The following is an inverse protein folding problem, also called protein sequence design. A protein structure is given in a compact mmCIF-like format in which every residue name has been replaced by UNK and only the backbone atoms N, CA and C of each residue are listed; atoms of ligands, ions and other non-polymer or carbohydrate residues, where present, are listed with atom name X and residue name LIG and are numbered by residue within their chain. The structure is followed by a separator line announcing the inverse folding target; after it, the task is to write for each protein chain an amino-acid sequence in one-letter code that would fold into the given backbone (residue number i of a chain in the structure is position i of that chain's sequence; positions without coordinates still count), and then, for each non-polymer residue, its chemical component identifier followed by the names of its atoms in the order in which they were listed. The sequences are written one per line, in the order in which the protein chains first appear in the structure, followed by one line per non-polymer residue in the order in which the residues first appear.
data_IF_031757978528
#
_entry.id   IF_031757978528
#
_cell.length_a   1.000
_cell.length_b   1.000
_cell.length_c   1.000
_cell.angle_alpha   90.00
_cell.angle_beta   90.00
_cell.angle_gamma   90.00
#
_symmetry.space_group_name_H-M   'P 1'
#
loop_
_entity.id
_entity.type
_entity.pdbx_description
1 polymer ?
#
# COMPACT_ATOMS: atom_id res chain seq x y z
N UNK A 1 -18.20 -85.32 31.80
CA UNK A 1 -19.60 -85.06 31.20
C UNK A 1 -20.29 -85.41 32.41
N UNK A 2 -21.89 -85.15 32.34
CA UNK A 2 -22.94 -84.07 31.98
C UNK A 2 -22.43 -82.65 31.83
N UNK A 3 -22.59 -81.63 30.69
CA UNK A 3 -23.05 -80.24 30.89
C UNK A 3 -23.70 -79.30 31.73
N UNK A 4 -23.74 -78.38 32.43
CA UNK A 4 -24.76 -77.68 32.33
C UNK A 4 -24.54 -76.05 32.06
N UNK A 5 -25.64 -75.30 31.45
CA UNK A 5 -26.00 -74.51 30.41
C UNK A 5 -26.43 -73.24 30.87
N UNK A 6 -25.66 -71.38 30.31
CA UNK A 6 -25.71 -70.75 30.63
C UNK A 6 -26.98 -70.18 30.95
N UNK A 7 -27.91 -69.20 31.60
CA UNK A 7 -28.39 -68.11 31.41
C UNK A 7 -28.04 -66.56 31.52
N UNK A 8 -28.47 -65.69 30.16
CA UNK A 8 -28.14 -64.63 30.18
C UNK A 8 -28.91 -63.52 30.85
N UNK A 9 -28.30 -62.65 31.71
CA UNK A 9 -28.91 -61.36 32.12
C UNK A 9 -29.08 -59.78 31.07
N UNK A 10 -30.19 -59.57 30.74
CA UNK A 10 -30.14 -58.14 29.62
C UNK A 10 -30.11 -56.74 30.56
N UNK A 11 -29.67 -55.79 29.68
CA UNK A 11 -29.38 -54.73 30.74
C UNK A 11 -30.51 -53.80 29.56
N UNK A 12 -30.92 -52.84 30.65
CA UNK A 12 -31.41 -51.57 29.76
C UNK A 12 -31.34 -50.06 30.61
N UNK A 13 -30.77 -49.70 29.69
CA UNK A 13 -30.13 -48.08 29.54
C UNK A 13 -31.32 -46.88 29.87
N UNK A 14 -31.36 -45.92 30.75
CA UNK A 14 -31.71 -44.86 30.29
C UNK A 14 -31.96 -43.87 31.47
N UNK A 15 -31.29 -42.75 31.04
CA UNK A 15 -32.16 -41.48 31.60
C UNK A 15 -31.47 -40.99 32.80
N UNK A 16 -30.64 -39.85 32.84
CA UNK A 16 -30.96 -38.61 32.89
C UNK A 16 -29.68 -37.57 32.53
N UNK A 17 -30.00 -37.03 31.67
CA UNK A 17 -29.18 -35.77 31.10
C UNK A 17 -29.85 -34.24 31.11
N UNK A 18 -29.79 -33.60 32.36
CA UNK A 18 -30.16 -32.08 32.07
C UNK A 18 -29.60 -30.78 32.62
N UNK A 19 -29.29 -29.99 33.00
CA UNK A 19 -28.42 -28.83 33.30
C UNK A 19 -27.11 -28.95 33.34
N UNK A 20 -26.38 -27.97 32.50
CA UNK A 20 -25.01 -27.59 32.43
C UNK A 20 -24.80 -26.69 31.61
N UNK A 21 -25.84 -25.89 30.81
CA UNK A 21 -25.08 -25.17 29.58
C UNK A 21 -26.39 -23.90 29.02
N UNK A 22 -25.45 -22.52 30.32
CA UNK A 22 -26.36 -21.62 29.95
C UNK A 22 -24.99 -20.29 30.34
N UNK A 23 -24.54 -20.51 28.71
CA UNK A 23 -23.30 -19.28 29.11
C UNK A 23 -24.09 -18.26 28.08
N UNK A 24 -23.81 -16.94 28.35
CA UNK A 24 -24.22 -16.05 27.46
C UNK A 24 -23.49 -16.11 26.17
N UNK A 25 -23.68 -16.38 25.04
CA UNK A 25 -22.78 -15.81 23.98
C UNK A 25 -22.32 -13.95 23.69
N UNK A 26 -21.20 -13.83 23.60
CA UNK A 26 -21.18 -12.36 23.56
C UNK A 26 -21.24 -13.08 21.67
N UNK A 27 -22.01 -12.18 21.29
CA UNK A 27 -22.13 -12.35 19.81
C UNK A 27 -20.88 -10.82 19.12
N UNK A 28 -19.62 -11.47 18.73
CA UNK A 28 -19.34 -10.78 18.33
C UNK A 28 -20.10 -10.95 16.85
N UNK A 29 -20.54 -9.59 16.77
CA UNK A 29 -21.11 -9.51 15.69
C UNK A 29 -19.89 -8.95 14.23
N UNK A 30 -19.77 -9.78 13.45
CA UNK A 30 -19.17 -9.57 12.31
C UNK A 30 -18.98 -8.41 11.45
N UNK A 31 -18.00 -7.48 11.55
CA UNK A 31 -17.27 -6.46 11.20
C UNK A 31 -18.27 -5.86 9.99
N UNK A 32 -18.81 -6.46 9.02
CA UNK A 32 -19.04 -6.81 7.86
C UNK A 32 -20.86 -6.40 7.46
N UNK A 33 -21.52 -6.17 9.33
CA UNK A 33 -22.94 -6.15 9.46
C UNK A 33 -22.63 -4.40 9.93
N UNK A 34 -21.74 -4.05 9.94
CA UNK A 34 -22.12 -2.18 10.72
C UNK A 34 -22.54 -1.57 9.41
N UNK A 35 -21.44 -1.11 8.36
CA UNK A 35 -21.60 -0.71 6.88
C UNK A 35 -23.16 -1.04 6.49
N UNK A 36 -23.52 -1.98 6.10
CA UNK A 36 -24.82 -2.29 5.64
C UNK A 36 -26.11 -1.77 6.70
N UNK A 37 -25.36 -1.73 7.84
CA UNK A 37 -26.76 -0.71 8.45
C UNK A 37 -26.87 0.83 8.18
N UNK A 38 -25.64 1.46 7.62
CA UNK A 38 -25.93 2.37 6.98
C UNK A 38 -26.33 2.70 5.65
N UNK A 39 -26.03 1.70 5.05
CA UNK A 39 -26.80 1.63 3.80
C UNK A 39 -27.85 1.19 3.00
N UNK A 40 -28.46 0.63 4.28
CA UNK A 40 -29.79 0.89 4.46
C UNK A 40 -31.05 2.27 4.55
N UNK A 41 -30.27 2.80 5.15
CA UNK A 41 -31.29 4.56 5.38
C UNK A 41 -31.07 5.17 4.03
N UNK A 42 -32.45 6.00 4.12
CA UNK A 42 -33.22 6.38 2.87
C UNK A 42 -32.55 7.87 2.60
N UNK A 43 -32.63 8.63 3.89
CA UNK A 43 -32.60 10.02 4.65
C UNK A 43 -31.01 10.04 4.24
N UNK A 44 -30.18 10.90 2.99
CA UNK A 44 -29.01 11.40 2.66
C UNK A 44 -27.93 12.00 3.84
N UNK A 45 -28.16 13.06 4.88
CA UNK A 45 -28.04 13.38 5.87
C UNK A 45 -27.39 12.41 6.93
N UNK A 46 -28.68 11.49 7.23
CA UNK A 46 -28.61 10.65 8.16
C UNK A 46 -27.64 9.38 7.99
N UNK A 47 -28.06 9.02 6.31
CA UNK A 47 -26.86 8.04 6.15
C UNK A 47 -25.63 8.80 6.16
N UNK A 48 -25.16 9.81 5.76
CA UNK A 48 -23.46 10.27 6.08
C UNK A 48 -23.28 10.44 7.42
N UNK A 49 -23.72 10.63 8.14
CA UNK A 49 -23.54 10.61 9.34
C UNK A 49 -23.30 9.39 10.26
N UNK A 50 -24.43 8.16 9.97
CA UNK A 50 -23.83 6.83 10.37
C UNK A 50 -22.57 6.71 9.51
N UNK A 51 -22.43 7.10 8.69
CA UNK A 51 -20.79 6.40 8.02
C UNK A 51 -19.76 7.34 8.62
N UNK A 52 -19.90 8.49 8.71
CA UNK A 52 -18.75 9.17 9.47
C UNK A 52 -18.70 8.82 10.88
N UNK A 53 -20.04 8.50 11.85
CA UNK A 53 -19.67 7.74 13.11
C UNK A 53 -19.31 6.46 13.05
N UNK A 54 -19.81 5.55 11.71
CA UNK A 54 -18.79 4.22 11.66
C UNK A 54 -17.46 3.98 11.95
N UNK A 55 -16.81 5.34 10.79
CA UNK A 55 -15.86 5.46 10.35
C UNK A 55 -14.71 6.33 11.97
N UNK A 56 -15.44 6.82 12.32
CA UNK A 56 -14.62 7.21 13.59
C UNK A 56 -14.84 5.95 14.20
N UNK A 57 -15.32 4.92 14.46
CA UNK A 57 -14.90 3.64 15.39
C UNK A 57 -14.29 2.57 14.80
N UNK A 58 -13.39 2.81 13.71
CA UNK A 58 -12.73 2.26 12.60
C UNK A 58 -11.20 2.71 13.51
N UNK A 59 -11.06 2.98 14.26
CA UNK A 59 -9.50 3.53 14.86
C UNK A 59 -8.34 2.26 14.03
N UNK A 60 -7.99 2.81 13.02
CA UNK A 60 -6.68 2.06 12.32
C UNK A 60 -5.83 1.98 13.49
N UNK A 61 -5.75 0.66 14.01
CA UNK A 61 -4.25 0.33 14.87
C UNK A 61 -3.39 0.21 13.59
N UNK A 62 -2.70 1.02 12.98
CA UNK A 62 -1.24 1.02 12.43
C UNK A 62 -0.67 0.01 13.33
N UNK A 63 0.44 -1.10 12.64
CA UNK A 63 1.12 -1.85 13.47
C UNK A 63 2.14 -0.69 13.74
N UNK A 64 2.41 -0.65 15.36
CA UNK A 64 3.56 -0.11 15.36
C UNK A 64 4.76 0.08 14.96
N UNK A 65 4.87 1.37 13.64
CA UNK A 65 6.44 1.40 13.72
C UNK A 65 7.25 1.06 14.48
N UNK A 66 8.33 0.51 14.73
CA UNK A 66 9.44 0.97 15.33
C UNK A 66 9.82 2.43 15.07
N UNK A 67 9.66 3.47 15.48
CA UNK A 67 10.24 4.36 15.22
C UNK A 67 10.95 4.72 16.75
N UNK A 68 12.27 4.21 17.05
CA UNK A 68 13.30 4.37 17.80
C UNK A 68 12.85 6.08 18.15
N UNK A 69 12.46 6.38 19.74
CA UNK A 69 12.07 7.31 20.36
C UNK A 69 13.68 8.71 20.04
N UNK A 70 13.49 8.85 19.04
CA UNK A 70 14.09 10.67 18.45
C UNK A 70 13.98 11.69 19.14
N UNK A 71 14.69 11.56 20.32
CA UNK A 71 14.63 12.90 21.20
C UNK A 71 14.25 13.84 20.45
N UNK A 72 13.63 14.79 20.73
CA UNK A 72 12.79 16.16 20.10
C UNK A 72 13.93 17.34 20.06
N UNK A 73 14.26 17.89 18.59
CA UNK A 73 15.38 18.41 18.98
C UNK A 73 14.47 19.86 19.48
N UNK A 74 15.28 20.90 20.20
CA UNK A 74 14.73 21.93 21.02
C UNK A 74 14.31 22.83 19.93
N UNK A 75 12.83 23.27 20.80
CA UNK A 75 12.13 24.44 20.02
C UNK A 75 13.06 25.15 19.48
N UNK A 76 13.17 26.01 18.14
CA UNK A 76 13.95 26.97 17.77
C UNK A 76 13.06 28.42 18.02
N UNK A 77 14.32 29.38 18.79
CA UNK A 77 13.99 30.78 18.79
C UNK A 77 13.04 31.42 17.76
N UNK A 78 12.19 31.93 18.59
CA UNK A 78 11.22 33.11 17.69
C UNK A 78 12.12 33.56 16.67
N UNK A 79 11.66 33.76 15.85
CA UNK A 79 11.94 34.63 14.63
C UNK A 79 11.60 36.15 14.83
N UNK A 80 12.49 37.07 15.03
CA UNK A 80 11.80 38.48 14.56
C UNK A 80 11.50 38.89 13.39
N UNK A 81 10.24 39.29 13.37
CA UNK A 81 9.90 39.69 12.17
C UNK A 81 9.78 41.03 11.63
N UNK A 82 10.94 42.05 11.81
CA UNK A 82 10.84 43.01 11.34
C UNK A 82 11.68 43.47 10.47
N UNK A 83 12.93 42.24 10.42
CA UNK A 83 14.03 42.78 9.11
C UNK A 83 13.89 42.05 8.10
N UNK A 84 14.01 42.75 6.98
CA UNK A 84 13.55 42.00 5.47
C UNK A 84 14.86 40.93 5.07
N UNK A 85 14.55 39.61 5.27
CA UNK A 85 16.03 39.15 5.29
C UNK A 85 15.62 38.40 3.39
N UNK A 86 17.23 39.51 2.74
CA UNK A 86 17.36 38.62 1.53
C UNK A 86 18.63 38.15 2.09
N UNK A 87 18.23 36.76 2.42
CA UNK A 87 18.78 35.51 2.62
C UNK A 87 19.07 34.68 1.00
N UNK A 88 19.69 35.16 0.45
CA UNK A 88 20.37 34.46 -0.63
C UNK A 88 21.13 33.27 0.38
N UNK A 89 20.23 31.86 1.10
CA UNK A 89 20.64 30.95 1.26
C UNK A 89 20.97 30.42 0.01
N UNK A 90 22.00 29.84 -0.56
CA UNK A 90 22.36 28.61 -1.39
C UNK A 90 22.37 27.30 -0.25
N UNK A 91 20.85 27.22 0.24
CA UNK A 91 20.33 25.83 0.21
C UNK A 91 20.57 24.83 -1.07
N UNK A 92 21.17 23.69 -1.07
CA UNK A 92 20.84 22.56 -2.14
C UNK A 92 19.56 22.39 -1.45
N UNK A 93 18.23 23.62 -2.35
CA UNK A 93 17.54 23.63 -2.17
C UNK A 93 16.29 22.14 -2.95
N UNK A 94 16.40 21.05 -1.93
CA UNK A 94 15.79 20.06 -2.42
C UNK A 94 13.95 20.35 -3.22
N UNK A 95 13.89 21.40 -4.37
CA UNK A 95 13.01 22.09 -4.76
C UNK A 95 12.15 20.76 -5.19
N UNK A 96 10.69 21.24 -5.12
CA UNK A 96 9.85 20.71 -5.87
C UNK A 96 9.32 19.07 -5.34
N UNK A 97 9.43 18.45 -6.05
CA UNK A 97 8.42 16.88 -5.78
C UNK A 97 9.90 15.87 -4.71
N UNK A 98 10.75 16.79 -4.21
CA UNK A 98 11.92 16.30 -3.53
C UNK A 98 12.10 16.25 -2.29
N UNK A 99 11.37 17.81 -2.11
CA UNK A 99 11.69 18.34 -1.07
C UNK A 99 10.65 17.76 0.67
N UNK A 100 11.69 17.33 1.26
CA UNK A 100 10.59 16.38 2.39
C UNK A 100 9.98 17.31 3.19
N UNK A 101 10.09 18.19 3.38
CA UNK A 101 8.80 19.49 3.97
C UNK A 101 7.39 19.03 3.29
N UNK A 102 7.31 18.71 2.33
CA UNK A 102 5.79 18.07 1.87
C UNK A 102 5.30 16.53 1.77
N UNK A 103 4.46 16.26 2.42
CA UNK A 103 3.96 15.07 2.37
C UNK A 103 4.43 14.54 1.80
N UNK A 104 4.31 13.40 1.56
CA UNK A 104 4.82 11.71 0.74
C UNK A 104 4.30 11.48 -0.12
N UNK A 105 2.52 11.96 -0.17
CA UNK A 105 1.71 12.38 -0.88
C UNK A 105 1.45 12.77 -2.05
N UNK A 106 1.59 14.59 -1.36
CA UNK A 106 1.97 15.37 -1.92
C UNK A 106 3.11 15.23 -2.76
N UNK A 107 4.12 14.84 -2.73
CA UNK A 107 5.52 14.67 -4.03
C UNK A 107 5.22 13.85 -4.35
N UNK A 108 4.40 12.36 -4.30
CA UNK A 108 4.47 11.58 -5.45
C UNK A 108 3.39 11.69 -6.14
N UNK A 109 2.22 12.96 -5.80
CA UNK A 109 1.24 12.72 -6.93
C UNK A 109 1.65 14.70 -7.14
N UNK A 110 2.21 14.79 -6.92
CA UNK A 110 2.75 16.72 -7.12
C UNK A 110 1.45 17.51 -6.82
N UNK A 111 0.67 17.71 -5.77
CA UNK A 111 -0.49 18.10 -5.38
C UNK A 111 -0.39 19.37 -5.04
N UNK A 112 0.67 20.09 -4.60
CA UNK A 112 0.93 21.58 -4.69
C UNK A 112 1.99 21.94 -5.22
N UNK A 113 2.27 23.64 -5.78
CA UNK A 113 2.86 24.60 -6.42
C UNK A 113 4.51 23.97 -5.33
N UNK A 114 4.45 24.03 -4.45
CA UNK A 114 6.32 23.43 -3.74
C UNK A 114 6.18 22.18 -4.29
N UNK A 115 5.83 21.43 -4.39
CA UNK A 115 5.64 20.06 -5.02
C UNK A 115 5.74 19.32 -6.12
N UNK A 116 5.77 20.35 -7.09
CA UNK A 116 5.86 19.85 -8.47
C UNK A 116 7.29 19.62 -8.62
N UNK A 117 7.29 18.93 -10.18
CA UNK A 117 8.56 18.73 -10.70
C UNK A 117 8.41 18.93 -12.15
N UNK A 118 7.10 19.76 -12.47
CA UNK A 118 6.68 19.85 -13.92
C UNK A 118 6.84 19.03 -15.17
N UNK A 119 5.42 19.00 -15.79
CA UNK A 119 5.67 18.21 -17.34
C UNK A 119 6.56 17.67 -17.75
N UNK A 120 6.09 16.86 -18.47
CA UNK A 120 7.47 15.89 -19.67
C UNK A 120 8.75 15.70 -18.40
N UNK A 121 8.62 15.09 -17.29
CA UNK A 121 10.41 14.83 -16.88
C UNK A 121 10.18 13.39 -16.48
N UNK A 122 10.90 12.67 -16.54
CA UNK A 122 11.11 11.36 -16.06
C UNK A 122 11.17 11.36 -14.53
N UNK A 123 10.26 10.68 -14.00
CA UNK A 123 10.59 9.89 -12.68
C UNK A 123 10.46 8.75 -12.79
N UNK A 124 10.69 7.94 -11.78
CA UNK A 124 11.27 6.62 -11.30
C UNK A 124 9.58 6.36 -10.88
N UNK A 125 9.20 5.33 -11.43
CA UNK A 125 7.46 4.54 -11.03
C UNK A 125 8.03 3.34 -10.28
N UNK A 126 8.39 2.09 -10.51
CA UNK A 126 8.89 1.14 -9.90
C UNK A 126 10.34 0.75 -9.90
N UNK A 127 11.06 0.13 -9.02
CA UNK A 127 12.30 -0.24 -8.46
C UNK A 127 12.97 -0.22 -10.52
N UNK A 128 13.94 0.62 -10.27
CA UNK A 128 14.95 0.64 -11.40
C UNK A 128 16.24 -0.10 -10.90
N UNK A 129 16.73 -0.85 -11.35
CA UNK A 129 17.90 -2.03 -11.23
C UNK A 129 18.90 -2.01 -11.88
N UNK A 130 20.34 -2.24 -11.81
CA UNK A 130 21.11 -2.18 -13.06
C UNK A 130 22.30 -3.20 -11.73
N UNK A 131 22.47 -4.74 -12.84
CA UNK A 131 23.44 -5.99 -12.29
C UNK A 131 23.85 -6.43 -13.57
N UNK A 132 25.07 -7.30 -13.09
CA UNK A 132 25.35 -8.25 -14.17
C UNK A 132 24.84 -9.72 -13.65
N UNK A 133 24.58 -10.30 -14.85
CA UNK A 133 23.92 -11.44 -14.34
C UNK A 133 24.52 -12.28 -14.96
N UNK A 134 24.51 -13.78 -14.23
CA UNK A 134 25.52 -15.13 -15.33
C UNK A 134 24.33 -15.98 -15.24
N UNK A 135 24.77 -16.87 -16.20
CA UNK A 135 24.09 -17.91 -16.46
C UNK A 135 24.73 -19.21 -16.87
N UNK A 136 24.18 -20.36 -16.46
CA UNK A 136 24.18 -21.56 -16.83
C UNK A 136 24.56 -21.92 -18.28
N UNK A 137 23.25 -21.35 -18.76
CA UNK A 137 23.33 -21.53 -20.50
C UNK A 137 22.62 -20.53 -20.69
N UNK A 138 23.11 -20.17 -22.17
CA UNK A 138 21.99 -19.17 -22.77
C UNK A 138 21.76 -19.55 -24.25
N UNK A 139 20.83 -18.51 -25.15
CA UNK A 139 20.14 -18.76 -26.20
C UNK A 139 21.04 -18.98 -27.39
N UNK A 140 21.78 -19.60 -27.78
CA UNK A 140 22.94 -19.76 -28.92
C UNK A 140 22.45 -19.31 -30.52
N UNK A 141 21.38 -19.61 -30.23
CA UNK A 141 20.63 -19.67 -31.82
C UNK A 141 19.59 -19.51 -31.71
N UNK A 142 19.56 -17.94 -31.66
CA UNK A 142 17.98 -17.21 -31.32
C UNK A 142 17.12 -16.84 -32.50
N UNK A 143 16.33 -17.08 -32.73
CA UNK A 143 14.75 -17.42 -34.01
C UNK A 143 14.30 -16.00 -33.47
N UNK A 144 13.59 -15.38 -34.27
CA UNK A 144 11.97 -14.44 -34.15
C UNK A 144 11.06 -15.14 -35.48
N UNK A 145 9.91 -14.48 -35.76
CA UNK A 145 8.87 -14.98 -36.65
C UNK A 145 9.24 -13.46 -37.82
N UNK A 146 9.95 -13.13 -38.03
CA UNK A 146 10.58 -12.05 -38.79
C UNK A 146 11.43 -13.27 -40.63
N UNK A 147 11.15 -13.16 -41.70
CA UNK A 147 11.80 -13.88 -42.70
C UNK A 147 13.24 -13.43 -42.25
N UNK A 148 13.67 -14.19 -42.33
CA UNK A 148 15.70 -14.49 -42.30
C UNK A 148 16.11 -13.49 -41.12
N UNK A 149 15.63 -13.71 -40.17
CA UNK A 149 15.80 -13.32 -38.52
C UNK A 149 15.97 -14.39 -37.85
N UNK A 150 16.45 -15.25 -38.29
CA UNK A 150 17.17 -16.95 -37.42
C UNK A 150 18.39 -16.88 -37.79
N UNK A 151 19.28 -17.28 -36.35
CA UNK A 151 20.91 -17.22 -36.61
C UNK A 151 20.33 -19.06 -37.16
N UNK A 152 21.18 -18.74 -38.41
CA UNK A 152 21.07 -20.24 -39.27
C UNK A 152 22.36 -21.36 -38.54
N UNK A 153 23.31 -21.07 -37.82
CA UNK A 153 24.06 -21.62 -36.87
C UNK A 153 24.24 -21.63 -35.25
N UNK A 154 24.45 -22.22 -34.94
CA UNK A 154 24.93 -21.63 -32.94
C UNK A 154 26.02 -20.82 -33.12
N UNK A 155 25.91 -19.19 -32.57
CA UNK A 155 27.13 -19.13 -31.84
C UNK A 155 27.81 -18.77 -30.10
N UNK A 156 28.92 -18.92 -30.08
CA UNK A 156 29.44 -19.11 -28.47
C UNK A 156 28.94 -17.49 -28.07
N UNK A 157 27.86 -16.78 -27.48
CA UNK A 157 27.91 -15.80 -26.90
C UNK A 157 28.58 -16.41 -25.39
N UNK A 158 28.76 -14.94 -24.71
CA UNK A 158 29.06 -14.84 -23.39
C UNK A 158 27.52 -15.07 -22.79
N UNK A 159 27.70 -15.77 -21.16
CA UNK A 159 26.89 -16.19 -20.27
C UNK A 159 26.75 -14.91 -19.22
N UNK A 160 27.94 -14.21 -19.08
CA UNK A 160 27.58 -12.88 -18.36
C UNK A 160 27.13 -11.70 -19.20
N UNK A 161 26.30 -11.34 -18.53
CA UNK A 161 25.49 -10.37 -19.21
C UNK A 161 25.12 -8.85 -18.39
N UNK A 162 25.14 -7.71 -19.14
CA UNK A 162 24.70 -6.67 -17.86
C UNK A 162 22.97 -6.86 -18.07
N UNK A 163 22.26 -6.64 -17.07
CA UNK A 163 20.70 -6.49 -17.14
C UNK A 163 20.28 -5.08 -16.37
N UNK A 164 19.84 -4.19 -17.24
CA UNK A 164 19.28 -3.25 -16.98
C UNK A 164 17.34 -3.44 -17.02
N UNK A 165 16.89 -2.94 -15.60
CA UNK A 165 15.19 -2.93 -15.65
C UNK A 165 14.80 -1.52 -15.28
N UNK A 166 14.35 -0.92 -16.33
CA UNK A 166 14.00 0.30 -16.21
C UNK A 166 12.40 0.82 -16.12
N UNK A 167 12.11 1.65 -15.16
CA UNK A 167 10.40 1.67 -14.83
C UNK A 167 10.39 3.50 -14.20
N UNK A 168 9.37 3.83 -15.50
CA UNK A 168 9.71 5.33 -15.72
C UNK A 168 8.21 5.85 -15.64
N UNK A 169 7.50 7.08 -14.93
CA UNK A 169 6.28 7.61 -15.55
C UNK A 169 7.03 9.31 -15.89
N UNK A 170 5.65 9.78 -16.25
CA UNK A 170 6.01 10.94 -16.88
C UNK A 170 4.65 12.10 -16.68
N UNK A 171 4.75 13.35 -16.67
CA UNK A 171 3.62 14.24 -16.28
C UNK A 171 3.00 14.41 -17.47
N UNK A 172 2.14 14.48 -17.96
CA UNK A 172 1.88 14.97 -19.28
C UNK A 172 0.82 16.35 -19.26
N UNK A 173 0.40 16.32 -18.18
CA UNK A 173 -0.83 17.74 -17.76
C UNK A 173 -0.63 18.11 -16.77
N UNK A 174 -1.04 19.37 -16.14
CA UNK A 174 -1.10 19.40 -14.92
C UNK A 174 -2.63 20.52 -14.88
N UNK A 175 -2.71 20.81 -13.67
CA UNK A 175 -4.08 22.31 -13.53
C UNK A 175 -5.31 22.12 -13.92
N UNK A 176 -5.81 20.59 -14.30
CA UNK A 176 -6.92 20.16 -15.44
C UNK A 176 -8.44 20.61 -14.06
N UNK A 177 -8.12 20.87 -12.72
CA UNK A 177 -9.23 20.58 -12.41
C UNK A 177 -9.09 21.38 -11.21
N UNK A 178 -7.85 21.86 -11.01
CA UNK A 178 -7.64 23.17 -10.07
C UNK A 178 -7.74 24.16 -10.51
N UNK A 179 -8.35 24.59 -11.03
CA UNK A 179 -8.60 26.11 -11.61
C UNK A 179 -7.23 27.22 -11.63
N UNK A 180 -5.99 26.74 -11.76
CA UNK A 180 -5.40 27.60 -11.43
C UNK A 180 -4.58 28.00 -9.91
N UNK A 181 -5.35 27.12 -8.90
CA UNK A 181 -5.41 27.37 -7.30
C UNK A 181 -3.69 28.06 -7.33
N UNK A 182 -3.59 29.07 -6.51
CA UNK A 182 -1.98 29.35 -6.39
C UNK A 182 -1.28 28.63 -5.43
N UNK A 183 -1.82 27.46 -4.70
CA UNK A 183 -1.30 26.03 -3.88
C UNK A 183 -1.40 25.13 -4.33
N UNK A 184 -2.51 24.78 -4.95
CA UNK A 184 -3.06 23.10 -5.24
C UNK A 184 -2.91 22.88 -6.58
N UNK A 185 -2.54 21.87 -6.69
CA UNK A 185 -2.15 21.16 -8.63
C UNK A 185 -3.18 19.52 -8.27
N UNK A 186 -3.26 19.66 -9.55
CA UNK A 186 -3.21 18.05 -9.83
C UNK A 186 -2.57 17.72 -10.72
N UNK A 187 -2.52 16.66 -11.60
CA UNK A 187 -1.07 16.07 -12.00
C UNK A 187 -1.75 14.52 -13.27
N UNK A 188 -1.91 14.60 -14.34
CA UNK A 188 -1.48 13.53 -15.19
C UNK A 188 -0.51 13.14 -15.32
N UNK A 189 -0.37 11.61 -14.88
CA UNK A 189 0.84 10.72 -15.64
C UNK A 189 0.49 9.66 -16.46
#
# INVERSE_FOLDING_TARGET
MPSCVIPLKVTPVALALAALLASPAAQAQAPNAAWQRCAAISDSAARLTCFDQWAGQQAWQAPAASAAQEVPPAAPSLVDTTLPATRMIEVAQTAGCRDPQYSSLSRFWELETGSDCGTFSFRGYRPITASVVTASSVNRQPTSSAPDHSAAQSIPYRRTEARLQLSVRTKIAQGLFTQNHPTRKDSLW
#
